data_IF_249714507677
#
_entry.id   IF_249714507677
#
_cell.length_a   1.000
_cell.length_b   1.000
_cell.length_c   1.000
_cell.angle_alpha   90.00
_cell.angle_beta   90.00
_cell.angle_gamma   90.00
#
_symmetry.space_group_name_H-M   'P 1'
#
loop_
_entity.id
_entity.type
_entity.pdbx_description
1 polymer ?
#
# COMPACT_ATOMS: atom_id res chain seq x y z
N UNK A 1 -18.56 15.10 -18.54
CA UNK A 1 -17.42 14.24 -19.37
C UNK A 1 -18.35 12.66 -19.01
N UNK A 2 -18.18 11.85 -20.33
CA UNK A 2 -18.56 10.71 -20.40
C UNK A 2 -17.97 9.57 -19.56
N UNK A 3 -19.05 8.75 -18.59
CA UNK A 3 -18.58 7.85 -17.65
C UNK A 3 -18.71 6.69 -18.62
N UNK A 4 -18.10 6.35 -19.37
CA UNK A 4 -18.12 5.07 -19.99
C UNK A 4 -17.52 4.19 -19.22
N UNK A 5 -18.12 2.92 -19.19
CA UNK A 5 -17.50 1.63 -18.23
C UNK A 5 -16.44 1.55 -17.86
N UNK A 6 -15.71 1.56 -17.31
CA UNK A 6 -14.04 1.11 -17.12
C UNK A 6 -13.72 -0.23 -18.00
N UNK A 7 -13.47 0.20 -19.48
CA UNK A 7 -12.79 -1.20 -19.66
C UNK A 7 -11.84 -1.77 -18.99
N UNK A 8 -11.53 -1.34 -18.23
CA UNK A 8 -10.43 -2.11 -17.05
C UNK A 8 -11.00 -2.87 -16.47
N UNK A 9 -9.85 -4.00 -15.67
CA UNK A 9 -10.23 -4.43 -14.41
C UNK A 9 -8.76 -5.25 -13.43
N UNK A 10 -8.52 -4.53 -12.32
CA UNK A 10 -7.48 -4.93 -11.26
C UNK A 10 -8.16 -5.96 -10.86
N UNK A 11 -6.93 -6.97 -10.81
CA UNK A 11 -7.36 -8.41 -10.17
C UNK A 11 -6.35 -8.10 -8.95
N UNK A 12 -6.57 -7.92 -7.41
CA UNK A 12 -5.97 -8.07 -5.91
C UNK A 12 -5.95 -8.97 -5.50
N UNK A 13 -4.95 -8.99 -4.13
CA UNK A 13 -4.81 -9.97 -3.49
C UNK A 13 -6.10 -9.78 -2.39
N UNK A 14 -6.52 -10.61 -1.71
CA UNK A 14 -7.55 -10.89 -1.05
C UNK A 14 -7.08 -10.61 0.43
N UNK A 15 -6.08 -10.81 0.67
CA UNK A 15 -5.48 -10.49 1.90
C UNK A 15 -4.61 -9.51 2.75
N UNK A 16 -4.76 -8.66 1.39
CA UNK A 16 -3.70 -7.13 1.32
C UNK A 16 -4.92 -6.06 1.31
N UNK A 17 -4.77 -5.55 2.55
CA UNK A 17 -5.77 -4.55 3.44
C UNK A 17 -4.91 -3.32 2.32
N UNK A 18 -4.24 -3.23 2.16
CA UNK A 18 -4.04 -2.20 1.14
C UNK A 18 -4.22 -2.23 -0.11
N UNK A 19 -4.20 -3.21 -0.93
CA UNK A 19 -4.66 -3.82 -2.18
C UNK A 19 -5.95 -3.49 -1.96
N UNK A 20 -6.85 -4.11 -0.93
CA UNK A 20 -8.17 -3.66 -1.24
C UNK A 20 -8.68 -2.66 -1.15
N UNK A 21 -7.79 -1.52 -0.29
CA UNK A 21 -8.15 0.12 -0.08
C UNK A 21 -8.08 0.98 -1.43
N UNK A 22 -6.91 0.65 -1.95
CA UNK A 22 -6.22 1.38 -3.23
C UNK A 22 -7.68 1.16 -4.26
N UNK A 23 -7.89 -0.25 -4.77
CA UNK A 23 -8.50 -0.71 -5.75
C UNK A 23 -10.03 -0.53 -5.78
N UNK A 24 -10.57 -0.55 -4.42
CA UNK A 24 -12.04 0.24 -3.83
C UNK A 24 -11.63 1.77 -4.84
N UNK A 25 -10.91 2.52 -3.81
CA UNK A 25 -11.38 4.13 -4.31
C UNK A 25 -10.93 3.95 -6.00
N UNK A 26 -10.32 3.07 -6.37
CA UNK A 26 -10.46 3.22 -8.36
C UNK A 26 -11.61 2.99 -8.79
N UNK A 27 -12.17 1.85 -7.63
CA UNK A 27 -13.76 1.70 -8.45
C UNK A 27 -14.50 2.48 -8.08
N UNK A 28 -14.63 3.30 -7.18
CA UNK A 28 -15.70 4.38 -6.55
C UNK A 28 -15.54 5.51 -7.81
N UNK A 29 -14.40 6.13 -8.05
CA UNK A 29 -13.55 6.54 -8.88
C UNK A 29 -14.13 6.88 -10.69
N UNK A 30 -14.59 5.45 -10.93
CA UNK A 30 -14.97 5.01 -11.74
C UNK A 30 -13.65 4.80 -12.44
N UNK A 31 -12.31 4.43 -12.20
CA UNK A 31 -11.18 4.69 -12.90
C UNK A 31 -11.01 3.13 -13.47
N UNK A 32 -10.99 2.06 -12.81
CA UNK A 32 -11.05 0.62 -13.00
C UNK A 32 -12.44 -0.15 -12.60
N UNK A 33 -12.60 -1.06 -12.84
CA UNK A 33 -13.18 -2.22 -12.12
C UNK A 33 -12.03 -3.00 -11.42
N UNK A 34 -12.89 -3.96 -10.45
CA UNK A 34 -11.98 -4.78 -9.57
C UNK A 34 -12.17 -6.10 -9.62
N UNK A 35 -11.49 -7.11 -9.21
CA UNK A 35 -11.90 -8.45 -8.67
C UNK A 35 -10.53 -9.14 -8.19
N UNK A 36 -11.06 -9.87 -6.59
CA UNK A 36 -10.14 -10.32 -5.82
C UNK A 36 -9.61 -11.56 -7.07
N UNK A 37 -8.42 -12.13 -6.48
CA UNK A 37 -7.71 -13.68 -7.30
C UNK A 37 -8.62 -14.42 -6.42
N UNK A 38 -9.52 -14.76 -5.69
CA UNK A 38 -10.14 -15.91 -5.26
C UNK A 38 -11.45 -15.92 -5.66
N UNK A 39 -12.06 -14.59 -6.42
CA UNK A 39 -13.29 -14.47 -6.87
C UNK A 39 -12.76 -14.56 -8.59
N UNK A 40 -11.85 -15.01 -9.05
CA UNK A 40 -11.20 -14.96 -10.27
C UNK A 40 -11.98 -16.12 -11.48
N UNK A 41 -12.67 -16.02 -12.39
CA UNK A 41 -13.56 -17.09 -13.26
C UNK A 41 -12.16 -17.74 -13.75
N UNK A 42 -12.06 -19.14 -13.88
CA UNK A 42 -10.87 -19.70 -14.96
C UNK A 42 -10.50 -19.01 -16.49
N UNK A 43 -11.80 -18.73 -16.55
CA UNK A 43 -11.54 -17.79 -18.04
C UNK A 43 -10.47 -16.51 -18.22
N UNK A 44 -10.24 -16.20 -17.26
CA UNK A 44 -9.57 -14.90 -17.10
C UNK A 44 -7.87 -15.54 -16.01
N UNK A 45 -8.24 -16.44 -15.60
CA UNK A 45 -6.88 -16.99 -15.03
C UNK A 45 -5.69 -17.72 -15.97
N UNK A 46 -6.20 -18.11 -17.09
CA UNK A 46 -5.49 -18.46 -17.98
C UNK A 46 -4.93 -17.28 -18.96
N UNK A 47 -5.51 -16.35 -18.73
CA UNK A 47 -4.75 -14.90 -19.30
C UNK A 47 -3.22 -14.46 -18.46
N UNK A 48 -3.64 -14.27 -17.19
CA UNK A 48 -2.68 -14.14 -16.26
C UNK A 48 -1.21 -14.82 -16.13
N UNK A 49 0.05 -14.36 -15.80
CA UNK A 49 1.03 -14.95 -15.54
C UNK A 49 0.53 -14.47 -13.62
N UNK A 50 0.31 -15.89 -13.39
CA UNK A 50 0.13 -16.35 -11.94
C UNK A 50 1.45 -16.15 -10.99
N UNK A 51 2.44 -16.31 -11.55
CA UNK A 51 3.92 -16.20 -10.85
C UNK A 51 3.84 -14.60 -10.43
N UNK A 52 4.41 -13.77 -11.35
CA UNK A 52 4.22 -12.46 -11.67
C UNK A 52 3.23 -11.68 -11.24
N UNK A 53 2.05 -12.09 -10.85
CA UNK A 53 1.06 -11.82 -10.59
C UNK A 53 0.91 -11.60 -8.69
N UNK A 54 1.86 -12.51 -8.30
CA UNK A 54 1.89 -11.99 -6.71
C UNK A 54 2.62 -11.01 -6.58
N UNK A 55 3.65 -11.12 -7.63
CA UNK A 55 4.79 -9.87 -7.41
C UNK A 55 3.72 -8.19 -7.56
N UNK A 56 2.81 -8.76 -8.98
CA UNK A 56 2.97 -6.82 -9.35
C UNK A 56 1.57 -7.51 -10.35
N UNK A 57 0.60 -6.44 -9.47
CA UNK A 57 -0.39 -6.13 -9.69
C UNK A 57 -1.25 -6.34 -11.30
N UNK A 58 -2.00 -7.20 -11.48
CA UNK A 58 -2.24 -7.02 -13.06
C UNK A 58 -3.51 -6.16 -13.26
N UNK A 59 -3.38 -5.33 -14.22
CA UNK A 59 -4.33 -4.71 -15.18
C UNK A 59 -5.27 -5.14 -16.38
N UNK A 60 -6.78 -5.55 -16.23
CA UNK A 60 -6.48 -6.79 -18.04
C UNK A 60 -7.36 -5.86 -18.18
N UNK A 61 -7.26 -5.67 -19.61
CA UNK A 61 -8.13 -4.79 -20.37
C UNK A 61 -9.03 -5.76 -21.29
N UNK A 62 -10.21 -5.83 -20.69
CA UNK A 62 -11.62 -6.30 -21.18
C UNK A 62 -11.49 -5.90 -22.74
N UNK A 63 -11.42 -5.62 -23.36
CA UNK A 63 -11.59 -5.19 -25.00
C UNK A 63 -10.39 -5.75 -25.62
N UNK A 64 -9.48 -5.93 -25.22
CA UNK A 64 -7.78 -6.31 -26.02
C UNK A 64 -7.53 -8.06 -25.57
N UNK A 65 -7.72 -7.69 -24.38
CA UNK A 65 -7.14 -9.12 -23.25
C UNK A 65 -5.77 -8.84 -22.82
N UNK A 66 -5.21 -7.17 -23.60
CA UNK A 66 -3.40 -7.11 -22.58
C UNK A 66 -3.87 -7.19 -21.39
N UNK A 67 -3.07 -8.01 -20.65
CA UNK A 67 -2.55 -7.64 -19.17
C UNK A 67 -1.19 -6.65 -18.55
N UNK A 68 -1.41 -5.60 -18.13
CA UNK A 68 -0.36 -5.14 -17.68
C UNK A 68 -0.09 -5.18 -16.48
N UNK A 69 0.63 -5.45 -15.77
CA UNK A 69 1.25 -5.42 -14.53
C UNK A 69 2.01 -4.42 -13.52
N UNK A 70 2.18 -4.10 -12.03
CA UNK A 70 2.65 -3.86 -11.59
C UNK A 70 2.73 -2.30 -11.68
N UNK A 71 3.38 -1.50 -11.54
CA UNK A 71 3.83 -0.03 -11.99
C UNK A 71 3.47 0.74 -12.84
N UNK A 72 3.07 -0.24 -14.12
CA UNK A 72 2.56 0.01 -15.25
C UNK A 72 1.02 -0.11 -15.60
N UNK A 73 0.49 -0.84 -14.54
CA UNK A 73 -0.87 -1.41 -14.19
C UNK A 73 -1.58 -0.12 -13.71
N UNK A 74 -0.73 0.38 -12.18
CA UNK A 74 -1.11 1.63 -11.80
C UNK A 74 -1.10 2.73 -12.28
N UNK A 75 0.17 2.87 -13.38
CA UNK A 75 0.29 4.50 -14.21
C UNK A 75 -1.26 4.57 -15.30
N UNK A 76 -1.21 3.14 -15.69
CA UNK A 76 -1.98 2.98 -16.82
C UNK A 76 -3.68 3.49 -16.14
N UNK A 77 -4.37 3.18 -14.90
CA UNK A 77 -5.29 3.28 -14.18
C UNK A 77 -5.23 4.74 -13.45
N UNK A 78 -4.24 5.44 -12.94
CA UNK A 78 -4.13 6.74 -12.20
C UNK A 78 -4.02 7.65 -13.93
N UNK A 79 -3.28 7.45 -14.79
CA UNK A 79 -3.40 8.27 -15.93
C UNK A 79 -4.75 8.32 -16.79
N UNK A 80 -5.43 7.13 -16.41
CA UNK A 80 -7.04 7.32 -17.28
C UNK A 80 -7.73 8.20 -16.20
N UNK A 81 -7.60 8.05 -14.39
CA UNK A 81 -8.35 8.83 -13.82
C UNK A 81 -8.16 10.01 -13.98
N UNK A 82 -7.01 10.32 -13.93
CA UNK A 82 -6.04 11.96 -13.69
C UNK A 82 -5.49 12.35 -14.94
N UNK A 83 -6.00 12.74 -16.42
CA UNK A 83 -5.56 12.70 -17.40
C UNK A 83 -4.24 13.87 -17.32
N UNK A 84 -4.53 14.78 -16.65
CA UNK A 84 -3.58 15.50 -16.09
C UNK A 84 -2.03 14.85 -15.59
N UNK A 85 -2.23 14.03 -14.62
CA UNK A 85 -0.72 13.71 -14.23
C UNK A 85 -0.72 12.56 -15.23
N UNK A 86 -1.02 12.42 -16.28
CA UNK A 86 -0.52 11.56 -17.37
C UNK A 86 1.00 11.39 -17.85
N UNK A 87 1.06 12.45 -18.45
CA UNK A 87 2.27 13.07 -18.50
C UNK A 87 3.48 12.65 -17.98
N UNK A 88 3.64 13.48 -16.56
CA UNK A 88 4.01 13.24 -15.12
C UNK A 88 4.74 12.17 -15.10
N UNK A 89 3.46 10.83 -14.89
CA UNK A 89 3.67 9.69 -14.54
C UNK A 89 4.35 8.47 -15.67
N UNK A 90 3.70 8.99 -16.80
CA UNK A 90 4.39 8.31 -17.72
C UNK A 90 5.72 8.68 -18.26
N UNK A 91 6.37 9.82 -17.88
CA UNK A 91 7.78 10.14 -17.89
C UNK A 91 8.90 9.22 -17.13
N UNK A 92 9.83 8.71 -18.11
CA UNK A 92 10.78 7.79 -17.79
C UNK A 92 11.79 7.95 -16.35
N UNK A 93 11.85 9.41 -16.20
CA UNK A 93 12.49 9.89 -15.12
C UNK A 93 11.95 9.56 -14.13
N UNK A 94 10.50 9.75 -13.76
CA UNK A 94 9.98 9.23 -13.07
C UNK A 94 9.38 7.69 -12.79
N UNK A 95 8.80 7.09 -13.53
CA UNK A 95 9.16 5.55 -13.49
C UNK A 95 9.89 4.81 -13.26
N UNK A 96 11.32 5.77 -13.33
CA UNK A 96 12.42 5.06 -12.41
C UNK A 96 12.97 4.95 -11.14
N UNK A 97 12.36 6.66 -10.97
CA UNK A 97 12.29 7.17 -9.40
C UNK A 97 11.19 5.59 -8.64
N UNK A 98 9.83 5.74 -9.08
CA UNK A 98 9.09 4.94 -8.70
C UNK A 98 9.20 3.70 -8.68
N UNK A 99 9.86 2.79 -9.55
CA UNK A 99 9.96 1.53 -9.24
C UNK A 99 10.63 0.85 -8.16
N UNK A 100 11.74 1.61 -7.46
CA UNK A 100 12.40 0.90 -5.60
C UNK A 100 11.11 1.10 -5.23
N UNK A 101 10.58 2.29 -5.34
CA UNK A 101 9.89 2.58 -4.14
C UNK A 101 8.02 1.37 -4.21
N UNK A 102 7.86 1.25 -5.77
CA UNK A 102 6.83 0.16 -6.04
C UNK A 102 7.41 -1.29 -5.26
N UNK A 103 8.98 -1.81 -5.63
CA UNK A 103 8.98 -3.21 -5.48
C UNK A 103 9.68 -2.65 -3.60
N UNK A 104 9.73 -1.43 -2.82
CA UNK A 104 9.39 -1.36 -1.52
C UNK A 104 8.28 -2.22 -1.05
N UNK A 105 7.15 -1.27 -1.34
CA UNK A 105 5.87 -1.63 -1.01
C UNK A 105 5.70 -2.97 -1.11
N UNK A 106 5.63 -3.33 -2.68
CA UNK A 106 5.24 -4.59 -3.06
C UNK A 106 5.56 -5.46 -2.11
N UNK A 107 6.82 -6.29 -1.67
CA UNK A 107 7.28 -7.06 -1.14
C UNK A 107 7.13 -7.23 0.54
N UNK A 108 7.10 -6.16 0.85
CA UNK A 108 6.46 -5.88 1.99
C UNK A 108 5.04 -5.89 2.44
N UNK A 109 4.12 -5.61 1.84
CA UNK A 109 2.66 -5.32 1.67
C UNK A 109 1.92 -5.85 2.76
N UNK A 110 2.51 -7.09 2.73
CA UNK A 110 1.96 -7.78 3.65
C UNK A 110 2.08 -8.02 5.18
N UNK A 111 3.69 -7.43 5.39
CA UNK A 111 3.89 -6.93 6.54
C UNK A 111 3.54 -5.61 7.07
N UNK A 112 3.60 -4.98 6.33
CA UNK A 112 3.04 -3.92 6.76
C UNK A 112 1.60 -3.43 6.94
N UNK A 113 0.70 -4.85 6.37
CA UNK A 113 -0.24 -4.34 7.01
C UNK A 113 -0.73 -5.73 8.26
N UNK A 114 0.28 -6.21 8.72
CA UNK A 114 0.07 -7.70 9.21
C UNK A 114 -0.60 -8.71 9.12
N UNK A 115 -0.85 -9.06 7.72
CA UNK A 115 -1.74 -9.97 7.52
C UNK A 115 -1.36 -11.39 7.53
N UNK A 116 -2.41 -12.18 7.37
CA UNK A 116 -1.59 -13.68 6.81
C UNK A 116 -2.27 -14.47 5.65
N UNK A 117 -1.81 -15.46 5.10
CA UNK A 117 -1.90 -16.18 4.31
C UNK A 117 -3.71 -16.97 4.43
N UNK A 118 -4.21 -16.75 3.40
CA UNK A 118 -5.50 -17.09 3.49
C UNK A 118 -5.88 -18.65 4.12
N UNK A 119 -7.16 -18.97 4.38
CA UNK A 119 -6.99 -20.18 4.87
C UNK A 119 -7.25 -21.28 3.67
N UNK A 120 -7.83 -20.98 2.59
CA UNK A 120 -7.99 -21.75 1.65
C UNK A 120 -7.86 -20.55 0.31
N UNK A 121 -7.81 -21.45 -0.81
CA UNK A 121 -7.25 -20.82 -2.32
C UNK A 121 -5.57 -20.61 -2.43
N UNK A 122 -5.87 -19.85 -3.47
CA UNK A 122 -4.58 -19.38 -4.29
C UNK A 122 -3.95 -18.16 -3.22
N UNK A 123 -2.35 -18.27 -2.72
CA UNK A 123 -2.36 -17.22 -1.64
C UNK A 123 -0.92 -16.41 -3.04
N UNK A 124 -1.85 -14.80 -2.69
CA UNK A 124 -0.86 -14.17 -3.92
C UNK A 124 -0.01 -13.76 -2.96
N UNK A 125 0.90 -13.59 -1.97
CA UNK A 125 1.58 -13.34 -0.88
C UNK A 125 2.85 -13.31 -1.93
N UNK A 126 3.59 -12.20 -2.17
CA UNK A 126 5.01 -11.86 -2.78
C UNK A 126 6.07 -12.71 -2.24
N UNK A 127 6.84 -13.14 -2.88
CA UNK A 127 7.88 -14.28 -2.30
C UNK A 127 8.71 -13.09 -1.37
N UNK A 128 9.59 -13.91 -0.39
CA UNK A 128 10.18 -13.31 0.74
C UNK A 128 11.74 -13.19 -0.14
N UNK A 129 11.71 -11.54 -0.10
CA UNK A 129 13.00 -10.80 -0.66
C UNK A 129 13.68 -9.93 0.09
N UNK A 130 15.08 -11.13 0.86
CA UNK A 130 15.78 -10.18 1.50
C UNK A 130 15.81 -8.84 1.36
N UNK A 131 17.16 -8.54 0.43
CA UNK A 131 17.13 -7.13 0.02
C UNK A 131 15.95 -5.94 0.14
N UNK A 132 14.53 -6.26 -0.44
CA UNK A 132 13.48 -5.57 -0.09
C UNK A 132 12.97 -5.47 1.91
N UNK A 133 13.77 -6.41 1.94
CA UNK A 133 12.89 -6.76 3.52
C UNK A 133 14.05 -5.42 4.29
N UNK A 134 15.22 -5.64 4.49
CA UNK A 134 16.28 -5.21 4.82
C UNK A 134 16.23 -3.32 4.24
N UNK A 135 15.53 -2.91 3.03
CA UNK A 135 15.41 -1.60 2.53
C UNK A 135 14.67 -1.57 3.39
N UNK A 136 13.34 -1.86 3.68
CA UNK A 136 11.99 -1.27 4.44
C UNK A 136 12.61 -1.49 6.02
N UNK A 137 13.46 -2.15 6.44
CA UNK A 137 13.74 -1.67 7.54
C UNK A 137 14.89 -0.49 7.58
N UNK A 138 15.53 -0.84 7.16
CA UNK A 138 16.49 0.68 7.53
C UNK A 138 15.50 1.70 6.97
N UNK A 139 14.96 2.00 5.98
CA UNK A 139 13.86 3.39 5.43
C UNK A 139 12.80 3.68 6.52
N UNK A 140 12.00 2.68 7.55
CA UNK A 140 11.20 2.98 8.23
C UNK A 140 12.03 3.11 9.39
N UNK A 141 13.49 2.60 9.77
CA UNK A 141 14.02 2.88 10.79
C UNK A 141 14.44 4.33 11.18
N UNK A 142 15.30 4.73 9.92
CA UNK A 142 15.84 5.95 9.43
C UNK A 142 14.45 6.98 9.43
N UNK A 143 13.68 6.68 9.27
CA UNK A 143 12.16 7.72 9.24
C UNK A 143 11.69 7.97 10.47
N UNK A 144 11.51 7.28 11.74
CA UNK A 144 11.47 7.02 13.49
C UNK A 144 12.39 7.85 13.66
N UNK A 145 13.65 7.55 13.41
CA UNK A 145 14.55 8.51 13.92
C UNK A 145 14.52 9.70 13.38
N UNK A 146 14.43 10.08 12.30
CA UNK A 146 14.41 11.33 11.65
C UNK A 146 12.85 12.01 11.93
N UNK A 147 11.89 11.76 12.73
CA UNK A 147 10.84 12.22 13.18
C UNK A 147 10.61 12.00 14.83
N UNK A 148 11.24 11.46 15.04
CA UNK A 148 11.58 11.60 16.74
C UNK A 148 12.37 12.30 17.43
N UNK A 149 11.99 13.17 18.80
CA UNK A 149 12.60 13.58 20.08
C UNK A 149 13.29 12.13 20.56
N UNK A 150 13.96 11.88 21.45
CA UNK A 150 14.42 10.89 22.56
C UNK A 150 12.42 10.28 23.44
N UNK A 151 12.22 11.27 23.59
CA UNK A 151 10.53 10.36 24.42
C UNK A 151 9.39 9.69 23.26
N UNK A 152 9.79 10.27 22.08
CA UNK A 152 8.56 10.00 21.11
C UNK A 152 9.44 8.44 21.18
N UNK A 153 10.95 8.32 20.53
CA UNK A 153 11.03 7.37 20.13
C UNK A 153 11.24 6.35 21.35
N UNK A 154 11.02 6.64 22.63
CA UNK A 154 10.55 5.37 23.70
C UNK A 154 9.15 5.16 23.76
N UNK A 155 8.35 5.95 23.74
CA UNK A 155 6.65 4.94 23.53
C UNK A 155 6.62 4.57 22.03
N UNK A 156 6.86 4.92 20.87
CA UNK A 156 7.10 4.16 19.91
C UNK A 156 7.88 2.75 19.73
N UNK A 157 9.17 2.59 20.47
CA UNK A 157 9.71 1.15 20.71
C UNK A 157 9.28 0.37 22.17
N UNK A 158 8.26 1.01 23.18
CA UNK A 158 7.29 0.57 24.14
C UNK A 158 5.84 -0.41 23.29
N UNK A 159 5.53 0.67 21.85
CA UNK A 159 4.33 0.21 21.19
C UNK A 159 4.91 -0.92 20.56
N UNK A 160 5.92 -0.71 19.74
CA UNK A 160 7.17 -2.43 19.08
C UNK A 160 6.79 -3.26 20.02
N UNK A 161 7.68 -3.07 21.00
CA UNK A 161 7.43 -4.48 21.68
C UNK A 161 6.34 -4.98 22.31
N UNK A 162 5.92 -4.37 22.67
CA UNK A 162 4.18 -5.11 22.60
C UNK A 162 3.61 -5.49 21.83
N UNK A 163 3.71 -5.18 20.27
CA UNK A 163 3.10 -5.92 19.20
C UNK A 163 3.73 -6.86 19.25
N UNK A 164 5.35 -6.80 19.07
CA UNK A 164 6.54 -7.86 19.03
C UNK A 164 5.87 -8.93 20.23
N UNK A 165 5.55 -9.04 21.67
CA UNK A 165 4.53 -9.69 22.48
C UNK A 165 3.62 -10.37 21.56
N UNK A 166 2.66 -9.46 21.36
CA UNK A 166 1.49 -9.92 20.72
C UNK A 166 1.23 -10.64 18.68
N UNK A 167 2.33 -10.40 18.34
CA UNK A 167 2.37 -10.73 17.25
C UNK A 167 2.82 -12.19 17.23
N UNK A 168 2.15 -12.97 16.27
CA UNK A 168 1.90 -14.46 16.04
C UNK A 168 2.72 -14.74 14.97
N UNK A 169 3.67 -14.38 14.64
CA UNK A 169 4.08 -14.44 13.44
C UNK A 169 5.89 -15.05 14.10
N UNK A 170 6.15 -16.27 13.43
CA UNK A 170 7.00 -17.33 14.10
C UNK A 170 8.77 -16.88 12.83
N UNK A 171 8.66 -15.73 12.04
CA UNK A 171 9.50 -15.53 11.15
C UNK A 171 10.00 -14.61 11.93
N UNK A 172 11.70 -14.51 11.92
CA UNK A 172 12.16 -12.94 12.87
C UNK A 172 11.64 -11.72 11.91
N UNK A 173 12.08 -11.98 11.06
CA UNK A 173 12.65 -10.45 9.56
C UNK A 173 10.67 -10.17 9.43
N UNK A 174 9.83 -11.23 9.80
CA UNK A 174 8.07 -10.51 9.67
C UNK A 174 8.18 -10.15 10.69
N UNK A 175 8.44 -10.55 11.75
CA UNK A 175 8.16 -9.87 13.28
C UNK A 175 8.93 -8.52 13.40
N UNK A 176 9.98 -8.45 13.19
CA UNK A 176 10.85 -7.07 13.13
C UNK A 176 10.60 -6.02 11.93
N UNK A 177 9.80 -6.74 10.82
CA UNK A 177 9.11 -5.85 9.80
C UNK A 177 7.45 -5.23 10.71
N UNK A 178 6.97 -6.30 11.57
CA UNK A 178 5.26 -5.69 11.49
C UNK A 178 5.33 -4.61 13.11
N UNK A 179 6.77 -4.93 13.66
CA UNK A 179 6.82 -4.42 14.66
C UNK A 179 7.70 -2.64 14.24
N UNK A 180 8.54 -2.80 13.63
CA UNK A 180 9.25 -1.14 13.19
C UNK A 180 7.93 -0.57 11.89
N UNK A 181 7.04 -1.11 11.80
CA UNK A 181 5.60 -0.52 10.66
C UNK A 181 4.70 0.08 11.84
N UNK A 182 4.47 -0.84 13.16
CA UNK A 182 3.75 -0.22 14.33
C UNK A 182 4.55 1.21 15.22
N UNK A 183 5.70 0.50 15.32
CA UNK A 183 6.76 1.89 15.77
C UNK A 183 6.40 3.06 14.56
N UNK A 184 6.59 2.98 13.57
CA UNK A 184 6.28 4.38 12.40
C UNK A 184 5.26 4.73 12.18
N UNK A 185 3.94 3.96 12.36
CA UNK A 185 2.68 4.70 12.53
C UNK A 185 2.32 5.57 13.81
N UNK A 186 2.86 4.83 15.21
CA UNK A 186 2.97 5.52 16.49
C UNK A 186 3.78 6.63 16.09
N UNK A 187 5.13 7.00 15.86
CA UNK A 187 6.18 7.80 15.76
C UNK A 187 5.50 8.74 14.83
N UNK A 188 4.82 8.61 13.51
CA UNK A 188 4.01 9.47 12.84
C UNK A 188 2.97 10.17 13.35
N UNK A 189 2.07 9.57 14.11
CA UNK A 189 0.73 10.01 14.86
C UNK A 189 1.43 10.67 15.62
N UNK A 190 2.15 10.75 16.65
CA UNK A 190 2.74 11.31 17.84
C UNK A 190 3.52 12.60 17.18
N UNK A 191 4.26 12.86 16.42
CA UNK A 191 4.98 13.72 15.98
C UNK A 191 3.64 14.81 15.19
N UNK A 192 2.89 14.31 14.97
CA UNK A 192 1.55 15.42 13.94
C UNK A 192 0.73 15.14 15.74
N UNK A 193 0.54 15.06 16.30
CA UNK A 193 -0.86 15.46 17.36
C UNK A 193 -0.51 16.21 18.06
N UNK A 194 0.61 17.08 18.18
CA UNK A 194 0.66 18.18 19.51
C UNK A 194 0.51 19.27 18.20
N UNK A 195 0.15 18.93 17.15
CA UNK A 195 -0.01 20.52 16.01
C UNK A 195 -1.15 20.34 15.67
N UNK A 196 -1.77 19.36 15.45
CA UNK A 196 -3.61 18.69 15.23
C UNK A 196 -3.99 19.75 16.94
N UNK A 197 -3.64 19.37 18.02
CA UNK A 197 -4.01 20.01 19.16
C UNK A 197 -4.32 21.44 19.27
N UNK A 198 -2.93 21.94 19.12
CA UNK A 198 -2.95 23.43 18.70
C UNK A 198 -4.09 23.79 17.98
N UNK A 199 -4.07 23.00 16.55
CA UNK A 199 -4.97 23.96 15.33
C UNK A 199 -6.51 24.21 15.91
N UNK A 200 -6.63 22.20 16.64
CA UNK A 200 -7.96 22.33 17.36
C UNK A 200 -8.33 23.65 18.08
N UNK A 201 -7.30 23.90 18.90
CA UNK A 201 -7.86 24.99 20.37
C UNK A 201 -7.75 26.21 19.63
N UNK A 202 -6.99 26.34 18.49
CA UNK A 202 -6.97 27.59 18.57
C UNK A 202 -8.38 27.51 17.37
N UNK A 203 -8.76 26.84 16.69
CA UNK A 203 -10.22 27.16 15.67
C UNK A 203 -11.27 27.01 16.83
N UNK A 204 -11.19 26.62 18.02
CA UNK A 204 -12.82 26.41 19.65
C UNK A 204 -12.34 27.60 19.68
N UNK A 205 -10.88 28.65 19.81
CA UNK A 205 -10.97 30.03 20.36
C UNK A 205 -11.44 31.07 19.54
N UNK A 206 -11.09 30.88 17.85
CA UNK A 206 -11.60 31.73 16.96
C UNK A 206 -12.80 31.41 16.50
N UNK A 207 -13.67 30.24 16.88
CA UNK A 207 -15.65 30.27 16.81
C UNK A 207 -15.53 30.69 18.10
N UNK A 208 -15.03 30.69 19.13
CA UNK A 208 -16.04 31.67 20.09
C UNK A 208 -15.68 32.92 19.78
N UNK A 209 -14.63 34.06 19.06
CA UNK A 209 -14.28 34.80 18.84
C UNK A 209 -15.19 35.73 17.84
N UNK A 210 -15.80 34.66 16.97
CA UNK A 210 -16.49 35.16 15.91
C UNK A 210 -17.84 34.35 15.70
N UNK A 211 -18.42 33.99 16.82
CA UNK A 211 -20.02 33.02 16.91
C UNK A 211 -20.44 33.69 18.08
#
# INVERSE_FOLDING_TARGET
>A
MMNAMPNTMLIYDDACPMCKGYTRAFKHLKWSDRRAFSELPAEFLDKLDLDRARHEIPLLDLESGEVRYGLDSQIAVLSKGLPILAPVLKWPIIKFALMPVYGLITYNRRIIAGTRPPARGFDCAPDFHLPWRIAYLCIAGAAILLAGTLPLLLIAAALGIFFLAASRSTEPFSLAGNAITVTLLGATLAFFLPDLLVGVIIGIELYRRFA
#
